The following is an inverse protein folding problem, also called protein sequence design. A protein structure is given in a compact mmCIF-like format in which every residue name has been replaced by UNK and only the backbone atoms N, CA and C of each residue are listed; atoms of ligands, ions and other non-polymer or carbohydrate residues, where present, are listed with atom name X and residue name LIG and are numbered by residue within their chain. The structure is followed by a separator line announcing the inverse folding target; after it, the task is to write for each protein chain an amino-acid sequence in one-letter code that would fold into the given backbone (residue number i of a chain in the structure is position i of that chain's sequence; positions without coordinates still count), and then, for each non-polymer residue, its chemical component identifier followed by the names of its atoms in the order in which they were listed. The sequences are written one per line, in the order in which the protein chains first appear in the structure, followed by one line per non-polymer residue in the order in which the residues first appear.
data_IF_214251551553
#
_entry.id   IF_214251551553
#
_cell.length_a   1.000
_cell.length_b   1.000
_cell.length_c   1.000
_cell.angle_alpha   90.00
_cell.angle_beta   90.00
_cell.angle_gamma   90.00
#
_symmetry.space_group_name_H-M   'P 1'
#
loop_
_entity.id
_entity.type
_entity.pdbx_description
1 polymer ?
#
# COMPACT_ATOMS: atom_id res chain seq x y z
N UNK A 1 -14.50 -18.40 10.91
CA UNK A 1 -14.05 -18.37 9.78
C UNK A 1 -12.38 -17.52 9.94
N UNK A 2 -11.45 -18.60 9.79
CA UNK A 2 -10.01 -17.87 9.70
C UNK A 2 -10.10 -17.13 7.82
N UNK A 3 -10.37 -15.77 7.85
CA UNK A 3 -10.35 -14.69 7.00
C UNK A 3 -8.55 -14.70 6.62
N UNK A 4 -8.03 -15.29 5.80
CA UNK A 4 -6.62 -14.97 5.44
C UNK A 4 -6.46 -14.02 4.53
N UNK A 5 -6.38 -13.12 5.42
CA UNK A 5 -6.18 -11.79 4.78
C UNK A 5 -4.63 -11.34 4.25
N UNK A 6 -4.43 -10.68 3.45
CA UNK A 6 -3.44 -10.10 2.22
C UNK A 6 -1.91 -9.33 3.25
N UNK A 7 -1.96 -8.85 4.25
CA UNK A 7 -1.25 -8.14 5.49
C UNK A 7 -1.29 -8.44 6.45
N UNK A 8 -1.28 -9.17 7.18
CA UNK A 8 -1.91 -9.63 8.65
C UNK A 8 -1.78 -8.54 9.45
N UNK A 9 -0.30 -8.05 9.41
CA UNK A 9 -0.24 -6.91 10.30
C UNK A 9 -0.85 -5.80 10.30
N UNK A 10 -1.07 -5.10 9.41
CA UNK A 10 -1.74 -4.16 8.23
C UNK A 10 -3.28 -4.13 8.83
N UNK A 11 -4.03 -5.14 8.62
CA UNK A 11 -5.60 -5.82 8.81
C UNK A 11 -6.09 -5.62 10.26
N UNK A 12 -4.88 -6.67 11.11
CA UNK A 12 -5.00 -7.05 12.08
C UNK A 12 -5.11 -5.82 13.34
N UNK A 13 -4.51 -4.44 12.93
CA UNK A 13 -4.63 -3.45 13.56
C UNK A 13 -5.76 -2.88 13.36
N UNK A 14 -6.63 -2.51 12.00
CA UNK A 14 -7.60 -2.47 11.86
C UNK A 14 -8.54 -2.94 12.89
N UNK A 15 -8.71 -4.22 12.45
CA UNK A 15 -9.47 -5.35 12.50
C UNK A 15 -9.58 -5.42 14.85
N UNK A 16 -8.52 -5.07 15.17
CA UNK A 16 -8.59 -4.47 16.51
C UNK A 16 -9.32 -3.08 17.05
N UNK A 17 -9.41 -2.14 15.92
CA UNK A 17 -10.28 -1.51 16.59
C UNK A 17 -12.03 -1.52 16.38
N UNK A 18 -12.85 -0.79 17.22
CA UNK A 18 -14.33 -0.36 17.20
C UNK A 18 -14.91 0.82 16.53
N UNK A 19 -14.76 0.94 15.17
CA UNK A 19 -15.59 1.76 14.32
C UNK A 19 -16.82 2.44 15.46
N UNK A 20 -17.52 1.36 15.91
CA UNK A 20 -18.72 1.88 16.51
C UNK A 20 -19.50 2.84 15.71
N UNK A 21 -19.92 2.26 14.42
CA UNK A 21 -21.07 2.74 12.98
C UNK A 21 -20.43 4.28 12.81
N UNK A 22 -19.20 4.75 12.63
CA UNK A 22 -18.54 5.79 12.77
C UNK A 22 -17.68 5.43 10.70
N UNK A 23 -18.76 7.20 10.26
CA UNK A 23 -18.20 6.73 9.00
C UNK A 23 -17.05 6.63 8.18
N UNK A 24 -16.68 6.16 7.54
CA UNK A 24 -15.05 5.63 6.96
C UNK A 24 -14.90 6.06 5.77
N UNK A 25 -13.69 7.25 5.34
CA UNK A 25 -13.56 7.30 4.04
C UNK A 25 -11.98 6.29 3.45
N UNK A 26 -11.95 5.84 2.76
CA UNK A 26 -11.08 4.50 2.54
C UNK A 26 -10.02 4.96 1.25
N UNK A 27 -9.01 4.98 1.52
CA UNK A 27 -7.87 5.49 0.69
C UNK A 27 -6.85 3.72 0.29
N UNK A 28 -6.34 3.72 -0.88
CA UNK A 28 -5.80 2.64 -1.61
C UNK A 28 -3.87 3.79 -1.97
N UNK A 29 -3.02 3.48 -2.37
CA UNK A 29 -2.24 3.92 -2.86
C UNK A 29 -1.54 3.06 -3.89
N UNK A 30 -1.35 3.27 -5.47
CA UNK A 30 -0.72 2.02 -6.08
C UNK A 30 0.12 2.75 -7.21
N UNK A 31 0.88 1.83 -7.48
CA UNK A 31 2.57 2.38 -8.14
C UNK A 31 1.83 2.08 -9.79
N UNK A 32 1.16 2.24 -10.24
CA UNK A 32 1.05 2.29 -11.83
C UNK A 32 0.57 0.87 -11.99
N UNK A 33 0.40 0.28 -11.52
CA UNK A 33 0.18 -1.40 -11.79
C UNK A 33 -1.02 -1.81 -11.56
N UNK A 34 -1.55 -2.31 -10.12
CA UNK A 34 -3.48 -1.76 -9.75
C UNK A 34 -2.83 -2.15 -8.48
N UNK A 35 -4.14 -1.73 -7.91
CA UNK A 35 -4.67 -2.06 -6.37
C UNK A 35 -5.30 -3.21 -6.04
N UNK A 36 -5.61 -3.78 -7.10
CA UNK A 36 -6.24 -5.44 -7.14
C UNK A 36 -7.59 -5.38 -6.50
N UNK A 37 -7.80 -5.95 -5.62
CA UNK A 37 -8.58 -6.90 -4.43
C UNK A 37 -8.73 -5.62 -3.10
N UNK A 38 -7.69 -4.64 -3.22
CA UNK A 38 -6.99 -3.80 -1.70
C UNK A 38 -7.87 -3.13 -1.61
N UNK A 39 -8.97 -2.39 -2.22
CA UNK A 39 -9.55 -1.62 -2.10
C UNK A 39 -11.38 -2.28 -1.10
N UNK A 40 -11.26 -3.29 -1.86
CA UNK A 40 -12.65 -3.88 -1.01
C UNK A 40 -12.63 -5.08 -0.31
N UNK A 41 -11.19 -5.34 0.08
CA UNK A 41 -10.82 -5.86 1.09
C UNK A 41 -10.72 -5.44 2.29
N UNK A 42 -9.91 -3.85 2.25
CA UNK A 42 -9.81 -2.98 3.17
C UNK A 42 -11.46 -2.53 3.61
N UNK A 43 -12.18 -2.52 2.62
CA UNK A 43 -13.77 -2.29 2.95
C UNK A 43 -14.33 -3.29 3.36
N UNK A 44 -14.44 -4.59 3.13
CA UNK A 44 -14.84 -5.47 4.10
C UNK A 44 -14.56 -5.66 5.47
N UNK A 45 -13.15 -5.34 5.67
CA UNK A 45 -12.32 -4.77 7.30
C UNK A 45 -12.36 -3.96 7.77
N UNK A 46 -12.64 -3.14 7.07
CA UNK A 46 -13.46 -1.65 8.39
C UNK A 46 -14.98 -2.21 8.66
N UNK A 47 -15.59 -2.69 7.93
CA UNK A 47 -17.36 -3.02 8.17
C UNK A 47 -17.30 -4.27 9.29
N UNK A 48 -16.26 -5.22 9.07
CA UNK A 48 -16.33 -6.27 10.16
C UNK A 48 -15.54 -5.23 11.26
N UNK A 49 -15.17 -4.47 11.31
CA UNK A 49 -14.62 -3.54 12.41
C UNK A 49 -15.76 -2.71 13.49
N UNK A 50 -16.70 -2.60 12.38
CA UNK A 50 -17.75 -1.37 13.05
C UNK A 50 -17.68 -0.54 12.20
N UNK A 51 -17.08 -0.09 11.37
CA UNK A 51 -17.26 1.36 10.60
C UNK A 51 -17.77 1.38 9.57
N UNK A 52 -18.57 2.42 8.68
CA UNK A 52 -19.83 2.69 7.54
C UNK A 52 -19.00 3.31 6.82
N UNK A 53 -18.96 2.32 6.06
CA UNK A 53 -18.20 2.53 5.01
C UNK A 53 -18.66 3.90 3.63
N UNK A 54 -18.52 5.10 3.67
CA UNK A 54 -19.30 6.48 2.72
C UNK A 54 -18.20 6.24 1.62
N UNK A 55 -17.17 6.06 1.50
CA UNK A 55 -16.84 6.66 0.12
C UNK A 55 -15.25 5.92 -0.03
N UNK A 56 -14.39 5.34 -1.15
CA UNK A 56 -13.08 4.92 -1.40
C UNK A 56 -12.45 5.66 -2.34
N UNK A 57 -11.15 5.77 -2.24
CA UNK A 57 -10.56 6.20 -2.92
C UNK A 57 -8.66 5.31 -3.44
N UNK A 58 -8.69 5.02 -4.35
CA UNK A 58 -7.35 4.45 -5.46
C UNK A 58 -6.77 5.67 -5.61
N UNK A 59 -5.28 6.02 -5.29
CA UNK A 59 -4.64 6.87 -4.87
C UNK A 59 -3.33 6.54 -6.04
N UNK A 60 -3.04 7.45 -6.97
CA UNK A 60 -1.78 7.18 -7.73
C UNK A 60 -0.69 7.39 -7.06
N UNK A 61 0.29 7.09 -7.28
CA UNK A 61 1.76 7.04 -6.93
C UNK A 61 3.12 6.28 -7.68
N UNK A 62 4.16 6.54 -7.39
CA UNK A 62 5.46 6.57 -7.97
C UNK A 62 6.11 5.27 -7.44
N UNK A 63 6.09 4.05 -8.24
CA UNK A 63 5.85 2.94 -7.87
C UNK A 63 7.27 2.16 -6.83
N UNK A 64 6.67 2.04 -5.86
CA UNK A 64 7.81 1.70 -4.14
C UNK A 64 8.93 1.24 -4.87
N UNK A 65 9.23 -0.16 -5.76
CA UNK A 65 9.97 -0.88 -6.30
C UNK A 65 11.12 -0.46 -7.34
N UNK A 66 10.03 -0.28 -8.66
CA UNK A 66 10.74 0.31 -9.80
C UNK A 66 10.17 1.35 -10.25
N UNK A 67 10.86 2.67 -9.97
CA UNK A 67 10.83 4.29 -9.37
C UNK A 67 10.61 4.22 -10.99
N UNK A 68 11.11 4.17 -11.79
CA UNK A 68 10.84 4.96 -13.38
C UNK A 68 9.34 4.99 -13.83
N UNK A 69 8.62 3.73 -12.88
CA UNK A 69 7.25 3.66 -13.17
C UNK A 69 6.38 4.59 -12.19
N UNK A 70 5.07 5.62 -12.92
CA UNK A 70 4.56 6.93 -12.29
C UNK A 70 6.19 7.57 -11.59
N UNK A 71 7.11 8.15 -12.09
CA UNK A 71 8.22 8.84 -12.10
C UNK A 71 7.69 10.03 -11.69
N UNK A 72 7.58 10.87 -10.33
CA UNK A 72 6.98 11.66 -10.23
C UNK A 72 5.58 11.84 -9.50
N UNK A 73 4.99 11.08 -9.32
CA UNK A 73 3.46 11.64 -9.19
C UNK A 73 3.22 11.02 -7.58
N UNK A 74 2.39 11.78 -6.94
CA UNK A 74 1.33 12.38 -7.27
C UNK A 74 2.04 13.68 -7.86
N UNK A 75 1.76 14.03 -9.41
CA UNK A 75 1.76 15.49 -9.88
C UNK A 75 0.71 16.23 -9.90
N UNK A 76 1.02 17.52 -10.51
CA UNK A 76 -0.18 18.51 -10.27
C UNK A 76 -1.51 18.51 -10.87
N UNK A 77 -1.79 17.24 -11.69
CA UNK A 77 -3.36 16.86 -11.87
C UNK A 77 -3.54 16.34 -11.38
N UNK A 78 -2.55 14.77 -10.38
CA UNK A 78 -3.38 14.10 -9.58
C UNK A 78 -3.68 14.60 -8.05
N UNK A 79 -3.07 15.58 -8.01
CA UNK A 79 -3.46 16.49 -6.75
C UNK A 79 -4.52 17.31 -6.87
N UNK A 80 -4.95 17.68 -8.21
CA UNK A 80 -6.30 18.50 -8.22
C UNK A 80 -7.63 17.85 -8.16
N UNK A 81 -7.39 16.55 -9.09
CA UNK A 81 -8.27 15.32 -8.72
C UNK A 81 -8.52 15.22 -7.45
N UNK A 82 -7.10 14.74 -6.77
CA UNK A 82 -7.37 14.61 -5.35
C UNK A 82 -8.33 15.86 -4.25
N UNK A 83 -8.16 16.75 -4.32
CA UNK A 83 -8.80 18.16 -4.22
C UNK A 83 -10.61 17.87 -4.65
N UNK A 84 -10.91 17.58 -5.98
CA UNK A 84 -11.92 17.25 -6.22
C UNK A 84 -12.38 16.32 -5.63
N UNK A 85 -12.06 15.05 -5.30
CA UNK A 85 -12.82 13.85 -4.44
C UNK A 85 -12.59 14.54 -3.43
N UNK A 86 -12.37 14.83 -2.56
CA UNK A 86 -11.79 15.37 -1.10
C UNK A 86 -13.33 16.66 -1.13
N UNK A 87 -13.18 17.18 -1.85
CA UNK A 87 -14.76 17.84 -1.90
C UNK A 87 -16.16 17.59 -2.44
N UNK A 88 -16.56 16.15 -3.38
CA UNK A 88 -17.15 15.53 -3.07
C UNK A 88 -17.58 14.56 -1.82
N UNK A 89 -16.87 14.19 -1.29
CA UNK A 89 -16.64 13.33 0.01
C UNK A 89 -17.41 14.31 1.05
N UNK A 90 -16.75 15.35 1.19
CA UNK A 90 -17.27 16.77 1.85
C UNK A 90 -18.73 16.97 2.11
N UNK A 91 -19.13 17.20 0.69
CA UNK A 91 -20.40 17.31 0.66
C UNK A 91 -21.28 16.52 0.91
N UNK A 92 -20.56 14.96 0.64
CA UNK A 92 -21.46 13.86 0.84
C UNK A 92 -21.63 13.63 2.59
N UNK A 93 -20.54 13.88 2.78
CA UNK A 93 -20.48 13.85 4.59
C UNK A 93 -21.56 15.20 5.15
N UNK A 94 -21.79 16.34 4.51
CA UNK A 94 -22.88 17.22 4.89
C UNK A 94 -24.06 16.77 4.58
N UNK A 95 -24.29 16.24 3.98
CA UNK A 95 -25.60 15.45 3.19
C UNK A 95 -26.17 14.34 4.13
N UNK A 96 -25.45 14.05 4.93
CA UNK A 96 -25.22 13.03 5.92
C UNK A 96 -25.87 11.85 4.82
N UNK A 97 -25.79 11.77 4.08
CA UNK A 97 -25.97 10.61 3.08
C UNK A 97 -24.12 9.77 3.50
N UNK A 98 -25.11 7.77 3.83
CA UNK A 98 -25.08 6.99 4.34
C UNK A 98 -24.27 5.82 3.15
N UNK A 99 -24.55 5.94 2.35
CA UNK A 99 -24.68 4.98 1.25
C UNK A 99 -23.90 4.36 0.71
N UNK A 100 -23.77 3.22 1.12
CA UNK A 100 -22.01 2.39 0.69
C UNK A 100 -21.85 2.27 -0.56
N UNK A 101 -20.82 3.04 -1.46
CA UNK A 101 -20.41 2.86 -2.51
C UNK A 101 -20.12 1.41 -3.02
N UNK A 102 -20.40 1.09 -4.37
CA UNK A 102 -19.41 0.03 -4.70
C UNK A 102 -18.48 0.33 -5.30
N UNK A 103 -17.23 -0.92 -4.51
CA UNK A 103 -15.86 -1.36 -4.57
C UNK A 103 -15.90 -2.39 -5.88
N UNK A 104 -15.59 -2.49 -6.75
CA UNK A 104 -14.97 -3.54 -7.74
C UNK A 104 -14.01 -4.35 -6.60
N UNK A 105 -13.89 -5.57 -6.94
CA UNK A 105 -13.24 -7.02 -6.57
C UNK A 105 -13.62 -8.13 -6.31
N UNK A 106 -12.87 -8.90 -6.20
CA UNK A 106 -12.92 -10.41 -6.37
C UNK A 106 -12.96 -11.14 -4.99
N UNK A 107 -13.93 -11.82 -4.51
CA UNK A 107 -14.09 -12.72 -3.33
C UNK A 107 -13.77 -14.42 -3.69
N UNK A 108 -13.25 -14.94 -3.22
CA UNK A 108 -12.17 -15.25 -1.91
C UNK A 108 -10.74 -14.27 -2.13
N UNK A 109 -10.37 -13.65 -1.06
CA UNK A 109 -8.91 -13.22 -1.35
C UNK A 109 -7.75 -13.68 -1.85
N UNK A 110 -6.57 -13.49 -2.31
CA UNK A 110 -5.66 -14.11 -2.57
C UNK A 110 -4.51 -14.54 -1.34
N UNK A 111 -3.93 -15.04 -0.96
CA UNK A 111 -2.75 -15.18 0.00
C UNK A 111 -1.72 -14.48 -0.49
N UNK A 112 -0.84 -13.92 0.30
CA UNK A 112 -0.29 -12.95 0.58
C UNK A 112 1.49 -13.98 0.19
N UNK A 113 2.16 -13.83 -0.83
CA UNK A 113 3.00 -15.41 -0.95
C UNK A 113 4.19 -14.96 -0.12
N UNK A 114 4.54 -13.41 -0.31
CA UNK A 114 5.89 -12.86 -0.41
C UNK A 114 6.33 -11.94 -1.30
N UNK A 115 6.80 -11.04 -1.19
CA UNK A 115 7.03 -9.97 -2.34
C UNK A 115 8.02 -10.18 -3.28
N UNK A 116 9.11 -11.72 -3.13
CA UNK A 116 10.38 -11.63 -3.79
C UNK A 116 11.04 -10.18 -4.15
N UNK A 117 11.00 -9.38 -3.46
CA UNK A 117 11.98 -8.22 -3.41
C UNK A 117 12.37 -7.63 -2.40
N UNK A 118 13.08 -8.58 -1.09
CA UNK A 118 13.39 -8.09 0.02
C UNK A 118 14.91 -7.54 -0.01
N UNK A 119 15.11 -5.82 0.41
CA UNK A 119 16.35 -5.57 0.25
C UNK A 119 16.99 -5.68 1.66
N UNK A 120 18.19 -5.97 0.86
CA UNK A 120 19.28 -6.48 2.20
C UNK A 120 20.47 -5.06 1.92
N UNK A 121 20.99 -5.14 3.55
CA UNK A 121 22.00 -4.61 3.55
C UNK A 121 23.41 -5.08 2.42
N UNK A 122 24.23 -3.78 2.32
CA UNK A 122 25.63 -4.24 1.69
C UNK A 122 26.40 -3.63 2.62
N UNK A 123 28.00 -4.06 2.22
CA UNK A 123 29.22 -4.09 3.35
C UNK A 123 28.92 -2.26 3.72
N UNK A 124 28.73 -1.29 2.97
CA UNK A 124 28.30 0.02 3.80
C UNK A 124 27.38 0.50 4.82
N UNK A 125 27.01 -0.88 5.50
CA UNK A 125 26.02 -0.93 6.59
C UNK A 125 26.53 -0.51 7.48
N UNK A 126 26.45 0.62 8.41
CA UNK A 126 27.18 0.91 9.98
C UNK A 126 26.01 0.53 10.61
N UNK A 127 25.24 -0.73 10.19
CA UNK A 127 24.20 -0.90 11.44
C UNK A 127 23.37 -0.32 12.59
N UNK A 128 23.20 0.89 11.80
CA UNK A 128 22.28 1.98 12.45
C UNK A 128 20.62 1.89 12.94
N UNK A 129 20.35 0.33 13.04
CA UNK A 129 19.01 0.01 13.22
C UNK A 129 17.73 0.84 12.46
N UNK A 130 18.00 1.91 11.92
CA UNK A 130 16.70 2.72 11.42
C UNK A 130 15.95 1.49 10.81
N UNK A 131 16.00 0.84 9.53
CA UNK A 131 15.22 0.60 8.78
C UNK A 131 14.37 -0.74 9.87
N UNK A 132 15.06 -1.33 10.89
CA UNK A 132 14.23 -1.92 11.55
C UNK A 132 13.11 -1.28 12.01
N UNK A 133 13.61 -0.43 12.89
CA UNK A 133 12.44 0.28 13.53
C UNK A 133 12.01 1.30 12.95
N UNK A 134 11.54 1.25 11.95
CA UNK A 134 10.57 1.65 10.50
C UNK A 134 9.98 0.82 9.62
N UNK A 135 10.49 -0.71 10.24
CA UNK A 135 9.58 -1.42 8.87
C UNK A 135 8.23 -1.39 9.71
N UNK A 136 7.36 -1.29 8.81
CA UNK A 136 5.82 -1.08 9.52
C UNK A 136 4.90 -2.82 9.96
N UNK A 137 5.82 -3.57 9.54
CA UNK A 137 5.32 -4.57 9.76
C UNK A 137 6.55 -5.52 10.61
N UNK A 138 7.22 -4.98 11.05
CA UNK A 138 8.41 -5.59 11.35
C UNK A 138 9.24 -6.81 11.16
N UNK A 139 9.54 -6.42 9.87
CA UNK A 139 10.55 -7.56 9.14
C UNK A 139 11.74 -7.96 9.53
N UNK A 140 12.12 -6.80 9.68
CA UNK A 140 13.97 -6.62 9.96
C UNK A 140 14.17 -6.51 11.25
N UNK A 141 15.06 -7.72 11.89
CA UNK A 141 15.61 -8.28 12.80
C UNK A 141 16.12 -6.61 13.78
N UNK A 142 16.00 -6.37 15.06
CA UNK A 142 16.62 -5.42 15.91
C UNK A 142 17.65 -5.54 15.93
N UNK A 143 18.48 -6.61 16.53
CA UNK A 143 19.97 -6.90 17.09
C UNK A 143 20.95 -7.30 15.66
N UNK A 144 20.29 -7.81 14.35
CA UNK A 144 20.78 -7.96 13.27
C UNK A 144 20.16 -7.70 11.98
N UNK A 145 20.33 -6.50 11.53
CA UNK A 145 19.39 -6.07 10.58
C UNK A 145 19.63 -6.65 9.32
N UNK A 146 20.78 -7.41 8.93
CA UNK A 146 20.74 -8.53 7.85
C UNK A 146 19.64 -8.92 7.79
N UNK A 147 18.90 -9.86 8.77
CA UNK A 147 17.80 -11.28 8.62
C UNK A 147 16.76 -10.57 8.84
N UNK A 148 16.33 -11.02 7.87
CA UNK A 148 14.52 -10.15 7.22
C UNK A 148 13.45 -11.66 6.98
N UNK A 149 12.91 -11.46 7.50
CA UNK A 149 11.58 -12.23 7.58
C UNK A 149 10.67 -11.87 6.58
N UNK A 150 11.56 -12.84 5.44
CA UNK A 150 10.63 -12.71 4.16
C UNK A 150 8.78 -12.58 3.68
N UNK A 151 8.59 -13.48 4.46
CA UNK A 151 6.89 -13.54 4.36
C UNK A 151 6.46 -12.40 4.87
N UNK A 152 6.53 -12.09 6.09
CA UNK A 152 6.60 -10.86 6.17
C UNK A 152 6.61 -9.34 5.09
N UNK A 153 7.69 -8.83 4.74
CA UNK A 153 8.08 -8.19 3.93
C UNK A 153 7.36 -8.12 2.65
N UNK A 154 6.15 -6.96 2.82
CA UNK A 154 5.31 -6.52 1.38
C UNK A 154 6.16 -5.54 0.78
N UNK A 155 7.70 -5.78 0.65
CA UNK A 155 8.65 -4.90 -0.09
C UNK A 155 8.08 -3.07 -0.82
N UNK A 156 7.97 -3.16 0.27
CA UNK A 156 7.35 -1.45 0.89
C UNK A 156 8.79 0.03 0.11
N UNK A 157 9.53 -0.61 0.33
CA UNK A 157 10.93 -0.04 0.02
C UNK A 157 10.91 1.70 1.39
N UNK A 158 10.72 0.83 2.42
CA UNK A 158 10.46 2.48 3.39
C UNK A 158 12.16 2.41 3.72
N UNK A 159 12.78 0.91 3.97
CA UNK A 159 13.96 0.60 4.29
C UNK A 159 15.16 0.80 3.76
N UNK A 160 15.11 1.18 2.30
CA UNK A 160 15.92 1.76 1.00
C UNK A 160 15.91 2.97 1.17
N UNK A 161 14.72 3.42 1.12
CA UNK A 161 14.59 5.03 1.12
C UNK A 161 15.15 5.91 2.26
N UNK A 162 15.07 5.49 3.58
CA UNK A 162 15.41 6.21 4.56
C UNK A 162 17.09 5.58 4.92
N UNK A 163 17.76 4.84 4.57
CA UNK A 163 18.94 3.97 4.96
C UNK A 163 19.95 5.79 4.39
N UNK A 164 20.43 6.42 5.61
CA UNK A 164 21.68 7.34 5.01
C UNK A 164 22.79 7.19 5.06
N UNK A 165 22.84 5.60 4.71
CA UNK A 165 24.23 5.31 4.06
C UNK A 165 24.08 4.83 2.49
N UNK A 166 22.64 4.72 1.98
CA UNK A 166 22.32 4.26 0.43
C UNK A 166 22.72 2.40 0.40
N UNK A 167 23.08 1.95 1.73
CA UNK A 167 23.89 0.83 1.98
C UNK A 167 22.95 -0.29 1.64
N UNK A 168 21.34 0.05 1.29
CA UNK A 168 20.35 -0.98 1.61
C UNK A 168 19.61 -0.97 -0.06
N UNK A 169 19.72 -2.39 -0.50
CA UNK A 169 18.79 -2.48 -1.85
C UNK A 169 18.32 -3.46 -2.01
N UNK A 170 17.58 -3.67 -3.26
CA UNK A 170 17.60 -4.94 -3.84
C UNK A 170 18.34 -5.50 -5.26
N UNK A 171 18.79 -6.61 -5.17
CA UNK A 171 19.49 -6.99 -6.69
C UNK A 171 19.70 -6.45 -7.40
N UNK A 172 20.22 -5.58 -8.45
CA UNK A 172 20.03 -5.32 -9.28
C UNK A 172 19.33 -6.11 -10.67
N UNK A 173 20.13 -7.56 -10.69
CA UNK A 173 19.59 -8.68 -12.06
C UNK A 173 17.93 -8.43 -11.11
N UNK A 174 17.41 -8.73 -10.15
CA UNK A 174 16.23 -9.17 -10.22
C UNK A 174 15.30 -7.56 -10.47
N UNK A 175 16.04 -6.59 -9.64
CA UNK A 175 15.39 -5.17 -10.02
C UNK A 175 15.07 -5.08 -12.00
N UNK A 176 16.02 -5.45 -12.22
CA UNK A 176 15.86 -5.30 -14.34
C UNK A 176 14.77 -6.75 -14.75
N UNK A 177 15.10 -7.60 -14.56
CA UNK A 177 13.70 -8.63 -14.49
C UNK A 177 12.38 -8.22 -14.08
N UNK A 178 12.06 -7.45 -13.01
CA UNK A 178 10.95 -7.07 -12.35
C UNK A 178 10.25 -5.91 -13.24
N UNK A 179 11.53 -5.01 -13.64
CA UNK A 179 11.06 -3.68 -14.68
C UNK A 179 10.72 -4.22 -16.11
N UNK A 180 11.46 -5.13 -16.32
CA UNK A 180 11.17 -6.09 -17.81
C UNK A 180 9.75 -6.53 -17.78
N UNK A 181 8.83 -7.28 -17.01
CA UNK A 181 7.99 -7.99 -16.36
C UNK A 181 6.75 -7.20 -16.06
N UNK A 182 6.96 -5.61 -15.29
CA UNK A 182 6.42 -5.02 -14.97
C UNK A 182 5.60 -3.67 -16.34
N UNK A 183 6.64 -3.91 -17.14
CA UNK A 183 6.52 -2.69 -18.38
C UNK A 183 4.97 -2.87 -19.12
N UNK A 184 4.91 -3.55 -19.61
CA UNK A 184 3.53 -3.77 -20.26
C UNK A 184 2.13 -3.72 -19.37
N UNK A 185 2.44 -3.85 -17.72
CA UNK A 185 1.38 -3.74 -16.65
C UNK A 185 1.78 -2.52 -16.36
N UNK A 186 2.47 -1.88 -16.67
CA UNK A 186 2.62 -0.34 -15.99
C UNK A 186 2.61 0.49 -17.14
N UNK A 187 2.17 0.20 -18.39
CA UNK A 187 2.02 1.39 -19.79
C UNK A 187 1.00 2.20 -19.35
N UNK A 188 1.36 3.50 -20.35
CA UNK A 188 0.15 4.06 -19.96
C UNK A 188 0.28 5.03 -18.92
N UNK A 189 -0.58 6.56 -18.81
CA UNK A 189 -0.53 7.18 -17.21
C UNK A 189 -2.37 6.06 -16.98
N UNK A 190 -1.91 6.65 -15.49
CA UNK A 190 -3.21 5.58 -14.70
C UNK A 190 -3.70 6.89 -13.81
N UNK A 191 -5.06 6.63 -13.49
CA UNK A 191 -5.46 7.79 -13.03
C UNK A 191 -5.87 7.92 -11.59
N UNK A 192 -6.39 8.61 -10.43
CA UNK A 192 -7.17 8.07 -9.31
C UNK A 192 -8.85 7.91 -9.48
N UNK A 193 -8.86 7.15 -8.20
CA UNK A 193 -10.38 7.00 -8.85
C UNK A 193 -11.23 6.97 -7.56
N UNK A 194 -12.35 7.41 -7.67
CA UNK A 194 -12.94 7.69 -6.85
C UNK A 194 -14.51 7.15 -6.49
N UNK A 195 -14.79 6.08 -5.58
CA UNK A 195 -16.06 5.31 -5.40
C UNK A 195 -16.92 6.07 -4.21
N UNK A 196 -17.95 6.62 -4.42
CA UNK A 196 -18.63 7.80 -3.75
C UNK A 196 -20.25 7.43 -4.06
#
# INVERSE_FOLDING_TARGET
MKIDIYLQPLWETLAAVCGCGARAVLMCVYGNRAYEDTLVELADTAEKAGFHVIAAVAAIAEHSVVRRFAAGRPDAADRARLDEFAKAIYQKLQSNDRTRPYIPGNRPYKRFGGSGMVPLPNDDCVRCGLCAKQCPVGAIDKSDVSVVNSSLCFACMRCVSLCPKKARGVDPARLAALAAHLEPLCSGRKECELFI
#
